data_IF_578174091942
#
_entry.id   IF_578174091942
#
_cell.length_a   1.000
_cell.length_b   1.000
_cell.length_c   1.000
_cell.angle_alpha   90.00
_cell.angle_beta   90.00
_cell.angle_gamma   90.00
#
_symmetry.space_group_name_H-M   'P 1'
#
loop_
_entity.id
_entity.type
_entity.pdbx_description
1 polymer ?
#
# COMPACT_ATOMS: atom_id res chain seq x y z
N UNK A 1 3.63 5.89 -40.12
CA UNK A 1 2.63 6.86 -39.40
C UNK A 1 3.46 6.29 -37.74
N UNK A 2 3.54 7.12 -37.20
CA UNK A 2 3.92 6.77 -35.96
C UNK A 2 2.44 6.62 -34.99
N UNK A 3 2.18 5.12 -34.28
CA UNK A 3 1.52 4.71 -33.77
C UNK A 3 1.31 4.79 -32.51
N UNK A 4 2.29 5.54 -31.82
CA UNK A 4 2.43 5.94 -30.72
C UNK A 4 0.99 6.56 -29.73
N UNK A 5 0.47 7.27 -30.30
CA UNK A 5 -0.28 7.83 -30.09
C UNK A 5 -1.74 6.56 -29.70
N UNK A 6 -2.66 6.25 -28.83
CA UNK A 6 -3.47 5.51 -28.63
C UNK A 6 -4.84 6.16 -28.24
N UNK A 7 -5.96 5.64 -28.08
CA UNK A 7 -7.01 6.16 -27.67
C UNK A 7 -8.18 5.12 -26.45
N UNK A 8 -8.33 4.61 -25.53
CA UNK A 8 -9.37 4.03 -25.23
C UNK A 8 -11.08 4.80 -25.70
N UNK A 9 -11.73 3.80 -26.01
CA UNK A 9 -13.09 4.61 -26.19
C UNK A 9 -13.92 3.57 -26.10
N UNK A 10 -15.48 4.06 -25.68
CA UNK A 10 -16.54 3.01 -25.27
C UNK A 10 -16.26 2.82 -24.09
N UNK A 11 -15.69 3.65 -22.38
CA UNK A 11 -15.58 3.56 -21.53
C UNK A 11 -15.51 4.41 -20.28
N UNK A 12 -15.68 4.06 -18.85
CA UNK A 12 -15.95 4.66 -17.64
C UNK A 12 -14.81 4.88 -17.38
N UNK A 13 -14.01 6.24 -16.92
CA UNK A 13 -12.79 6.54 -16.05
C UNK A 13 -13.46 6.54 -14.66
N UNK A 14 -12.68 6.11 -13.82
CA UNK A 14 -12.61 6.41 -12.44
C UNK A 14 -11.61 7.50 -11.97
N UNK A 15 -12.67 8.91 -11.47
CA UNK A 15 -12.13 10.02 -11.39
C UNK A 15 -12.79 10.51 -10.49
N UNK A 16 -11.79 10.91 -8.95
CA UNK A 16 -12.15 11.24 -8.24
C UNK A 16 -13.59 10.92 -7.24
N UNK A 17 -13.38 9.87 -7.35
CA UNK A 17 -14.51 8.57 -6.59
C UNK A 17 -16.15 8.43 -7.77
N UNK A 18 -15.47 9.29 -8.75
CA UNK A 18 -16.76 9.42 -9.87
C UNK A 18 -17.02 7.80 -11.18
N UNK A 19 -17.84 7.68 -11.77
CA UNK A 19 -17.74 6.81 -12.96
C UNK A 19 -17.79 7.88 -14.05
N UNK A 20 -17.39 8.27 -14.94
CA UNK A 20 -17.05 9.19 -15.69
C UNK A 20 -16.75 8.44 -17.28
N UNK A 21 -17.91 8.88 -18.45
CA UNK A 21 -17.83 8.63 -19.72
C UNK A 21 -17.38 8.87 -20.26
N UNK A 22 -15.87 8.67 -20.90
CA UNK A 22 -14.42 9.86 -21.11
C UNK A 22 -13.68 8.66 -22.04
N UNK A 23 -13.45 9.15 -23.22
CA UNK A 23 -12.17 8.74 -23.75
C UNK A 23 -10.35 8.74 -23.00
N UNK A 24 -9.83 8.34 -23.20
CA UNK A 24 -8.92 8.24 -22.52
C UNK A 24 -7.39 8.34 -23.52
N UNK A 25 -7.17 9.01 -23.87
CA UNK A 25 -5.59 9.49 -24.81
C UNK A 25 -4.27 9.35 -23.78
N UNK A 26 -3.57 8.31 -24.86
CA UNK A 26 -2.30 8.12 -23.84
C UNK A 26 -1.04 8.06 -25.06
N UNK A 27 0.39 8.29 -24.98
CA UNK A 27 1.24 8.14 -25.90
C UNK A 27 2.14 6.21 -25.18
N UNK A 28 2.11 5.65 -26.42
CA UNK A 28 3.46 4.16 -25.67
C UNK A 28 5.00 4.26 -25.67
N UNK A 29 4.71 5.70 -26.51
CA UNK A 29 6.32 6.04 -26.63
C UNK A 29 6.89 7.29 -25.03
N UNK A 30 5.75 8.18 -24.98
CA UNK A 30 6.15 9.42 -23.80
C UNK A 30 5.76 7.93 -22.67
N UNK A 31 5.33 7.28 -22.91
CA UNK A 31 4.53 6.37 -21.03
C UNK A 31 3.55 7.07 -20.34
N UNK A 32 2.64 8.26 -21.26
CA UNK A 32 1.98 9.24 -20.28
C UNK A 32 0.64 9.34 -21.14
N UNK A 33 -0.48 10.01 -19.84
CA UNK A 33 -1.33 10.31 -20.87
C UNK A 33 -1.18 11.39 -21.38
N UNK A 34 -1.86 11.89 -22.18
CA UNK A 34 -2.49 13.01 -23.37
C UNK A 34 -3.37 13.67 -23.04
N UNK A 35 -3.25 15.21 -23.57
CA UNK A 35 -4.51 16.01 -23.74
C UNK A 35 -5.75 15.05 -24.60
N UNK A 36 -7.22 15.01 -24.31
CA UNK A 36 -8.16 14.58 -25.21
C UNK A 36 -7.97 15.39 -26.56
N UNK A 37 -8.19 14.48 -27.69
CA UNK A 37 -7.92 15.20 -28.99
C UNK A 37 -8.80 14.85 -29.17
N UNK A 38 -10.44 15.00 -29.60
CA UNK A 38 -11.44 15.05 -29.62
C UNK A 38 -11.99 15.13 -31.18
N UNK A 39 -10.85 15.76 -32.11
CA UNK A 39 -10.91 15.80 -33.59
C UNK A 39 -10.33 15.22 -34.43
N UNK A 40 -9.35 14.75 -33.29
CA UNK A 40 -7.84 14.19 -34.39
C UNK A 40 -8.41 12.82 -34.89
N UNK A 41 -8.79 12.23 -36.10
CA UNK A 41 -8.95 10.92 -36.68
C UNK A 41 -7.97 10.70 -37.04
N UNK A 42 -6.62 11.21 -37.43
CA UNK A 42 -5.55 10.73 -37.92
C UNK A 42 -4.60 10.51 -37.03
N UNK A 43 -4.01 9.24 -37.11
CA UNK A 43 -2.32 8.37 -36.52
C UNK A 43 -2.63 8.36 -34.91
N UNK A 44 -4.14 8.07 -34.87
CA UNK A 44 -4.85 7.62 -33.16
C UNK A 44 -5.19 6.07 -33.88
N UNK A 45 -4.35 4.80 -32.79
CA UNK A 45 -4.99 3.81 -32.64
C UNK A 45 -6.24 3.95 -31.52
N UNK A 46 -7.06 3.68 -31.89
CA UNK A 46 -8.23 3.20 -31.07
C UNK A 46 -8.73 1.92 -30.65
N UNK A 47 -9.24 2.02 -29.45
CA UNK A 47 -9.34 0.97 -29.28
C UNK A 47 -10.69 0.66 -28.22
N UNK A 48 -11.85 0.15 -28.61
CA UNK A 48 -13.22 -0.13 -27.94
C UNK A 48 -12.75 -0.89 -26.82
N UNK A 49 -13.16 -0.36 -25.57
CA UNK A 49 -13.23 -1.15 -24.75
C UNK A 49 -14.70 -1.61 -24.24
N UNK A 50 -16.08 -1.76 -24.73
CA UNK A 50 -17.22 -2.14 -24.68
C UNK A 50 -17.53 -1.86 -23.55
N UNK A 51 -17.37 -0.63 -23.21
CA UNK A 51 -18.31 -0.94 -21.49
C UNK A 51 -17.09 -0.55 -20.65
N UNK A 52 -16.31 -1.62 -20.57
CA UNK A 52 -15.52 -0.99 -19.82
C UNK A 52 -14.83 -0.33 -19.04
N UNK A 53 -14.40 -0.26 -17.54
CA UNK A 53 -14.18 0.27 -16.94
C UNK A 53 -12.32 0.78 -16.51
N UNK A 54 -11.92 1.95 -16.70
CA UNK A 54 -10.28 2.29 -16.55
C UNK A 54 -10.16 2.85 -15.28
N UNK A 55 -9.76 2.37 -14.54
CA UNK A 55 -9.02 3.11 -12.84
C UNK A 55 -7.84 3.66 -13.16
N UNK A 56 -6.99 4.08 -12.55
CA UNK A 56 -5.54 4.56 -12.67
C UNK A 56 -4.93 3.27 -11.72
N UNK A 57 -3.90 2.72 -12.42
CA UNK A 57 -3.22 1.67 -11.50
C UNK A 57 -3.04 2.17 -10.21
N UNK A 58 -3.11 0.76 -9.58
CA UNK A 58 -3.46 0.80 -8.02
C UNK A 58 -2.21 0.69 -7.71
N UNK A 59 -1.82 1.53 -6.33
CA UNK A 59 -0.60 1.35 -5.24
C UNK A 59 -0.99 0.84 -3.91
N UNK A 60 -0.19 0.05 -3.92
CA UNK A 60 0.03 -1.06 -2.64
C UNK A 60 0.68 -0.56 -1.65
N UNK A 61 0.19 0.13 -0.57
CA UNK A 61 1.15 0.80 0.35
C UNK A 61 1.74 0.00 1.59
N UNK A 62 0.95 -1.28 1.57
CA UNK A 62 1.64 -1.97 2.83
C UNK A 62 1.33 -3.57 2.43
N UNK A 63 2.23 -3.95 1.95
CA UNK A 63 2.78 -5.19 1.61
C UNK A 63 3.84 -6.20 2.47
N UNK A 64 4.05 -6.76 2.90
CA UNK A 64 5.05 -7.29 4.00
C UNK A 64 5.91 -8.99 2.91
N UNK A 65 5.01 -9.22 1.98
CA UNK A 65 5.31 -10.10 1.06
C UNK A 65 4.07 -10.84 0.29
N UNK A 66 4.22 -11.52 -0.85
CA UNK A 66 3.33 -12.33 -1.36
C UNK A 66 4.34 -13.53 -2.20
N UNK A 67 3.22 -14.21 -2.72
CA UNK A 67 3.73 -15.40 -3.43
C UNK A 67 5.11 -16.18 -3.36
N UNK A 68 5.35 -16.26 -1.83
CA UNK A 68 5.91 -16.85 -1.14
C UNK A 68 7.36 -16.14 -0.46
N UNK A 69 7.16 -15.11 -0.62
CA UNK A 69 8.43 -13.90 -1.05
C UNK A 69 7.69 -13.45 0.40
N UNK A 70 8.53 -13.77 1.58
CA UNK A 70 8.39 -12.50 2.86
C UNK A 70 9.62 -11.53 2.44
N UNK A 71 9.63 -10.37 3.31
CA UNK A 71 10.95 -9.27 2.62
C UNK A 71 11.84 -9.12 3.84
N UNK A 72 11.34 -9.89 4.97
CA UNK A 72 12.03 -10.35 6.03
C UNK A 72 13.04 -11.55 5.79
N UNK A 73 13.21 -12.52 5.01
CA UNK A 73 14.08 -12.77 4.60
C UNK A 73 14.73 -12.54 2.71
N UNK A 74 14.62 -11.31 2.37
CA UNK A 74 15.34 -10.92 1.73
C UNK A 74 17.23 -10.83 1.99
N UNK A 75 18.35 -10.75 1.35
CA UNK A 75 19.50 -10.41 1.95
C UNK A 75 19.60 -11.67 3.01
N UNK A 76 19.28 -13.05 2.81
CA UNK A 76 19.55 -14.55 3.43
C UNK A 76 19.94 -15.09 2.50
N UNK A 77 19.85 -15.62 1.07
CA UNK A 77 20.06 -16.23 0.13
C UNK A 77 21.29 -15.80 -0.65
N UNK A 78 21.72 -17.22 -1.03
CA UNK A 78 23.59 -17.38 -0.87
C UNK A 78 23.82 -17.15 -2.89
N UNK A 79 23.12 -16.72 -3.31
CA UNK A 79 23.26 -16.66 -5.09
C UNK A 79 22.82 -15.13 -5.06
N UNK A 80 23.71 -14.94 -6.14
CA UNK A 80 23.87 -13.66 -7.02
C UNK A 80 22.57 -13.45 -7.72
N UNK A 81 21.71 -12.20 -7.44
CA UNK A 81 20.33 -11.83 -8.31
C UNK A 81 19.16 -13.15 -7.55
N UNK A 82 19.19 -13.33 -6.22
CA UNK A 82 18.24 -14.08 -5.84
C UNK A 82 16.97 -13.19 -5.13
N UNK A 83 17.38 -11.91 -4.56
CA UNK A 83 16.25 -10.73 -3.83
C UNK A 83 15.70 -10.02 -4.95
N UNK A 84 16.66 -9.65 -6.24
CA UNK A 84 16.03 -9.06 -7.51
C UNK A 84 15.00 -9.73 -7.98
N UNK A 85 15.33 -11.27 -8.32
CA UNK A 85 14.05 -12.39 -8.35
C UNK A 85 13.36 -12.25 -7.48
N UNK A 86 13.29 -12.41 -6.62
CA UNK A 86 11.88 -12.39 -4.93
C UNK A 86 11.39 -11.02 -5.47
N UNK A 87 11.93 -10.11 -5.83
CA UNK A 87 11.24 -8.68 -5.82
C UNK A 87 10.09 -8.65 -6.95
N UNK A 88 11.03 -9.53 -8.20
CA UNK A 88 10.31 -9.15 -9.36
C UNK A 88 9.12 -10.10 -9.34
N UNK A 89 9.32 -11.23 -9.04
CA UNK A 89 7.91 -12.52 -8.33
C UNK A 89 6.90 -12.05 -7.98
N UNK A 90 7.30 -10.46 -6.45
CA UNK A 90 6.29 -10.24 -6.21
C UNK A 90 5.28 -9.09 -7.25
N UNK A 91 6.22 -8.43 -8.12
CA UNK A 91 5.74 -7.58 -9.05
C UNK A 91 5.32 -7.92 -9.75
N UNK A 92 5.57 -9.07 -9.95
CA UNK A 92 4.49 -10.35 -11.32
C UNK A 92 3.03 -10.65 -10.53
N UNK A 93 2.56 -10.56 -9.26
CA UNK A 93 1.91 -11.32 -8.59
C UNK A 93 0.76 -9.75 -8.60
N UNK A 94 1.29 -8.73 -7.80
CA UNK A 94 0.65 -7.40 -8.34
C UNK A 94 -0.23 -7.37 -8.87
N UNK A 95 0.50 -7.22 -10.60
CA UNK A 95 -0.09 -6.80 -11.89
C UNK A 95 -1.33 -7.88 -11.80
N UNK A 96 -0.95 -8.64 -11.25
CA UNK A 96 -2.42 -9.57 -12.07
C UNK A 96 -4.00 -9.09 -11.51
N UNK A 97 -3.87 -8.12 -10.04
CA UNK A 97 -4.37 -7.62 -9.65
C UNK A 97 -4.44 -5.96 -9.47
N UNK A 98 -4.02 -5.51 -10.77
CA UNK A 98 -4.30 -4.37 -11.20
C UNK A 98 -3.29 -3.12 -10.31
N UNK A 99 -2.16 -3.69 -9.58
CA UNK A 99 -1.14 -2.83 -9.24
C UNK A 99 -0.51 -2.30 -9.79
N UNK A 100 -0.13 -1.16 -10.23
CA UNK A 100 1.03 -0.91 -10.99
C UNK A 100 2.38 -0.01 -10.53
N UNK A 101 2.59 0.23 -8.79
CA UNK A 101 3.38 1.05 -8.00
C UNK A 101 3.45 0.19 -6.40
N UNK A 102 4.02 -0.20 -5.57
CA UNK A 102 4.16 -0.74 -4.43
C UNK A 102 4.94 -0.18 -3.52
N UNK A 103 4.75 -0.27 -2.36
CA UNK A 103 6.40 0.17 -1.14
C UNK A 103 6.33 -1.31 -0.23
N UNK A 104 7.32 -1.56 -0.12
CA UNK A 104 7.66 -3.49 0.26
C UNK A 104 7.59 -2.84 2.03
N UNK A 105 7.23 -3.61 2.71
CA UNK A 105 6.62 -3.09 4.08
C UNK A 105 8.03 -4.34 5.30
N UNK A 106 8.73 -3.59 5.64
CA UNK A 106 9.84 -4.37 6.51
C UNK A 106 9.11 -4.44 7.51
N UNK A 107 8.12 -5.23 8.18
CA UNK A 107 8.08 -4.93 9.89
C UNK A 107 9.48 -5.07 11.04
N UNK A 108 9.07 -5.26 11.96
CA UNK A 108 10.42 -5.07 13.49
C UNK A 108 11.27 -6.04 12.73
N UNK A 109 12.54 -5.82 12.44
CA UNK A 109 13.50 -6.98 12.41
C UNK A 109 14.72 -6.75 13.26
N UNK A 110 15.91 -7.68 13.21
CA UNK A 110 17.43 -7.40 14.40
C UNK A 110 17.46 -6.17 13.80
N UNK A 111 18.55 -5.43 14.82
CA UNK A 111 19.05 -4.01 14.26
C UNK A 111 19.86 -4.38 13.52
N UNK A 112 20.46 -5.66 13.05
CA UNK A 112 21.78 -5.51 12.06
C UNK A 112 20.99 -5.83 10.49
N UNK A 113 19.71 -6.61 10.54
CA UNK A 113 18.97 -6.79 9.23
C UNK A 113 18.21 -5.86 8.64
N UNK A 114 18.00 -4.51 9.15
CA UNK A 114 17.88 -3.36 8.68
C UNK A 114 18.74 -2.54 7.50
N UNK A 115 19.80 -2.64 8.02
CA UNK A 115 20.71 -2.26 6.93
C UNK A 115 21.34 -3.63 5.95
N UNK A 116 21.13 -5.01 5.83
CA UNK A 116 20.95 -5.45 4.67
C UNK A 116 19.82 -5.79 3.84
N UNK A 117 18.25 -5.18 4.13
CA UNK A 117 17.28 -5.60 3.73
C UNK A 117 16.85 -4.44 3.18
N UNK A 118 17.12 -2.95 4.02
CA UNK A 118 16.34 -1.74 3.13
C UNK A 118 16.88 -1.04 1.72
N UNK A 119 18.28 -1.29 1.88
CA UNK A 119 19.14 -1.00 0.51
C UNK A 119 18.48 -1.91 -0.41
N UNK A 120 18.22 -3.01 -0.46
CA UNK A 120 17.96 -3.86 -2.21
C UNK A 120 16.41 -3.24 -2.02
N UNK A 121 15.46 -2.70 -1.27
CA UNK A 121 14.14 -2.07 -1.45
C UNK A 121 14.35 -0.59 -2.15
N UNK A 122 15.08 -0.10 -2.48
CA UNK A 122 15.33 1.10 -3.79
C UNK A 122 14.31 1.75 -4.39
N UNK A 123 13.54 2.50 -4.68
CA UNK A 123 12.79 2.67 -6.48
C UNK A 123 13.31 1.60 -7.32
N UNK A 124 12.68 1.02 -7.80
CA UNK A 124 13.41 0.15 -9.38
C UNK A 124 12.19 -0.36 -9.95
N UNK A 125 12.62 -0.47 -11.16
CA UNK A 125 11.19 -0.89 -12.07
C UNK A 125 11.50 -2.27 -12.90
N UNK A 126 10.63 -3.05 -12.90
CA UNK A 126 10.48 -4.03 -13.66
C UNK A 126 10.16 -4.44 -15.13
N UNK A 127 10.77 -5.35 -15.82
CA UNK A 127 10.08 -5.29 -17.50
C UNK A 127 8.70 -5.54 -17.60
N UNK A 128 8.13 -6.29 -17.19
CA UNK A 128 6.91 -6.70 -16.94
C UNK A 128 6.11 -6.84 -15.26
N UNK A 129 6.30 -5.74 -14.60
CA UNK A 129 5.69 -5.82 -13.41
C UNK A 129 5.31 -4.36 -12.73
N UNK A 130 4.70 -4.69 -11.43
CA UNK A 130 4.59 -3.63 -10.91
C UNK A 130 5.99 -2.48 -10.43
N UNK A 131 6.14 -1.33 -10.28
CA UNK A 131 7.16 -0.27 -9.87
C UNK A 131 7.35 -0.51 -8.71
N UNK A 132 8.48 -0.96 -7.94
CA UNK A 132 8.58 -0.85 -6.33
C UNK A 132 9.18 0.68 -6.14
N UNK A 133 8.19 1.26 -5.57
CA UNK A 133 8.16 2.58 -4.97
C UNK A 133 9.22 3.29 -4.17
N UNK A 134 9.37 2.19 -3.47
CA UNK A 134 10.59 2.05 -1.82
C UNK A 134 9.93 1.63 -0.95
N UNK A 135 10.99 1.16 0.51
CA UNK A 135 10.29 0.77 1.75
C UNK A 135 9.27 1.81 2.48
N UNK A 136 8.43 0.83 2.96
CA UNK A 136 7.77 1.08 4.74
C UNK A 136 8.50 0.39 5.75
N UNK A 137 9.21 1.01 6.14
CA UNK A 137 9.72 0.29 7.73
C UNK A 137 8.56 0.86 9.08
N UNK A 138 7.79 -0.66 9.57
CA UNK A 138 7.02 -0.92 10.06
C UNK A 138 7.39 -0.80 11.68
N UNK A 139 7.91 -0.04 12.08
CA UNK A 139 8.21 -0.14 13.50
C UNK A 139 10.15 -0.12 13.19
N UNK A 140 11.10 0.14 14.07
CA UNK A 140 10.94 -0.94 15.56
C UNK A 140 10.27 0.05 16.55
N UNK A 141 10.12 1.56 16.31
CA UNK A 141 9.35 1.98 17.34
C UNK A 141 8.00 2.13 17.80
N UNK A 142 8.11 1.06 18.09
CA UNK A 142 6.18 0.59 18.73
C UNK A 142 6.36 0.26 19.81
N UNK A 143 4.88 0.54 20.17
CA UNK A 143 4.46 0.14 21.54
C UNK A 143 4.38 -1.65 21.97
N UNK A 144 5.09 -2.35 23.26
CA UNK A 144 5.20 -3.31 23.43
C UNK A 144 4.22 -3.56 23.65
N UNK A 145 2.99 -3.37 24.16
CA UNK A 145 1.84 -3.91 25.06
C UNK A 145 0.61 -3.97 23.30
N UNK A 146 0.89 -3.26 22.42
CA UNK A 146 0.57 -3.40 20.69
C UNK A 146 1.07 -4.19 19.43
N UNK A 147 2.12 -4.61 20.32
CA UNK A 147 3.28 -5.49 19.12
C UNK A 147 2.91 -6.27 18.51
N UNK A 148 1.54 -7.05 18.15
CA UNK A 148 0.88 -7.37 17.41
C UNK A 148 1.77 -8.73 16.72
N UNK A 149 1.78 -8.99 16.06
CA UNK A 149 2.53 -10.05 15.00
C UNK A 149 4.41 -9.45 15.19
N UNK A 150 4.27 -8.57 15.93
CA UNK A 150 6.26 -8.23 15.38
C UNK A 150 6.83 -8.54 17.59
N UNK A 151 8.42 -9.08 16.62
CA UNK A 151 9.13 -9.57 18.11
C UNK A 151 9.31 -8.65 18.92
N UNK A 152 8.81 -8.93 19.85
CA UNK A 152 9.44 -7.71 21.28
C UNK A 152 10.66 -7.04 21.71
N UNK A 153 11.50 -8.54 21.14
CA UNK A 153 12.59 -7.95 21.20
C UNK A 153 13.68 -7.21 20.97
N UNK A 154 13.21 -7.22 19.75
CA UNK A 154 13.84 -6.22 18.64
C UNK A 154 13.28 -5.26 18.71
N UNK A 155 12.37 -4.55 19.38
CA UNK A 155 11.32 -3.27 19.52
C UNK A 155 12.57 -2.27 19.81
N UNK A 156 12.26 -1.27 19.40
CA UNK A 156 13.56 0.09 19.92
C UNK A 156 12.69 1.46 20.46
N UNK A 157 13.50 2.18 21.16
CA UNK A 157 12.92 3.31 21.92
C UNK A 157 13.42 4.11 21.08
N UNK A 158 12.60 5.33 20.57
CA UNK A 158 13.22 6.60 19.91
C UNK A 158 14.50 7.54 20.49
N UNK A 159 14.70 7.38 22.09
CA UNK A 159 15.45 7.92 22.88
C UNK A 159 16.55 7.24 23.04
N UNK A 160 16.71 6.11 22.85
CA UNK A 160 18.00 5.52 22.62
C UNK A 160 18.38 4.86 21.13
N UNK A 161 17.74 4.54 20.15
CA UNK A 161 18.51 4.25 18.96
C UNK A 161 17.53 5.23 17.88
N UNK A 162 18.86 6.01 17.49
CA UNK A 162 18.35 7.09 16.46
C UNK A 162 18.50 5.88 15.22
N UNK A 163 17.17 6.67 14.11
CA UNK A 163 16.73 6.03 12.82
C UNK A 163 17.74 5.89 11.55
N UNK A 164 18.67 6.96 12.07
CA UNK A 164 20.12 6.98 10.79
C UNK A 164 21.20 6.14 11.25
N UNK A 165 21.09 5.53 12.79
CA UNK A 165 22.18 4.82 13.11
C UNK A 165 21.40 3.47 12.64
N UNK A 166 19.90 3.34 13.08
CA UNK A 166 19.28 1.95 13.00
C UNK A 166 19.45 1.84 11.44
N UNK A 167 18.96 2.18 10.56
CA UNK A 167 18.41 1.93 9.30
C UNK A 167 19.26 2.38 8.08
N UNK A 168 20.37 3.13 9.01
CA UNK A 168 21.19 4.16 8.10
C UNK A 168 20.87 5.24 7.20
N UNK A 169 21.97 6.63 7.22
CA UNK A 169 21.52 7.82 6.95
C UNK A 169 21.18 7.62 4.93
N UNK A 170 21.89 7.21 4.48
CA UNK A 170 21.73 6.47 3.13
C UNK A 170 20.12 5.99 2.78
N UNK A 171 19.75 4.93 3.33
CA UNK A 171 18.31 4.64 3.43
C UNK A 171 17.16 5.36 3.60
N UNK A 172 17.34 5.93 4.84
CA UNK A 172 16.38 7.22 5.36
C UNK A 172 16.16 8.38 3.83
N UNK A 173 17.13 8.25 2.67
CA UNK A 173 17.08 9.62 2.09
C UNK A 173 16.68 8.60 0.70
N UNK A 174 17.48 7.41 0.09
CA UNK A 174 16.81 6.94 -1.14
C UNK A 174 15.73 6.02 -0.71
N UNK A 175 15.77 5.23 0.22
CA UNK A 175 14.83 3.77 0.19
C UNK A 175 13.66 4.22 1.23
N UNK A 176 13.75 4.38 1.79
CA UNK A 176 12.70 4.69 2.92
C UNK A 176 11.71 6.03 2.76
N UNK A 177 10.49 5.31 2.25
CA UNK A 177 9.63 6.62 1.93
C UNK A 177 8.51 6.63 3.36
N UNK A 178 8.26 5.73 3.83
CA UNK A 178 7.13 5.45 5.06
C UNK A 178 7.68 4.89 6.37
N UNK A 179 7.39 5.51 7.58
CA UNK A 179 7.95 5.07 8.80
C UNK A 179 6.55 5.10 9.50
N UNK A 180 6.02 3.67 10.01
CA UNK A 180 5.05 3.69 11.06
C UNK A 180 5.96 3.88 12.44
N UNK A 181 5.17 4.42 13.19
CA UNK A 181 6.25 4.59 14.79
C UNK A 181 4.93 4.62 15.49
N UNK A 182 4.67 4.53 17.11
CA UNK A 182 4.00 5.11 18.47
C UNK A 182 4.12 5.98 18.75
N UNK A 183 3.57 7.39 18.74
CA UNK A 183 3.79 8.56 19.27
C UNK A 183 4.33 8.82 20.67
N UNK A 184 3.63 8.12 21.34
CA UNK A 184 3.54 7.84 22.99
C UNK A 184 5.20 7.63 23.82
N UNK A 185 5.64 7.14 22.92
CA UNK A 185 6.83 6.72 23.44
C UNK A 185 8.19 7.59 23.41
N UNK A 186 8.53 7.34 24.71
CA UNK A 186 10.20 8.30 24.98
C UNK A 186 10.98 8.53 23.59
N UNK A 187 10.90 9.84 23.85
CA UNK A 187 11.31 10.36 22.60
C UNK A 187 10.62 10.54 20.59
N UNK A 188 10.00 10.12 20.97
CA UNK A 188 8.73 9.98 19.66
C UNK A 188 8.80 11.37 18.99
N UNK A 189 8.32 12.15 19.94
CA UNK A 189 7.85 13.65 18.97
C UNK A 189 9.07 14.49 19.06
N UNK A 190 10.50 14.35 19.49
CA UNK A 190 11.46 14.86 18.96
C UNK A 190 11.73 14.25 17.49
N UNK A 191 11.59 12.60 17.73
CA UNK A 191 12.10 11.83 16.48
C UNK A 191 11.16 12.29 15.27
N UNK A 192 9.62 12.37 15.20
CA UNK A 192 8.96 13.12 14.23
C UNK A 192 9.40 14.48 13.67
N UNK A 193 9.37 15.46 14.68
CA UNK A 193 10.08 17.04 14.27
C UNK A 193 11.43 16.36 13.17
N UNK A 194 12.36 15.66 13.98
CA UNK A 194 13.73 15.43 13.17
C UNK A 194 13.40 14.80 11.90
N UNK A 195 12.48 13.74 11.31
CA UNK A 195 12.11 13.36 10.20
C UNK A 195 11.40 13.53 9.25
N UNK A 196 10.76 14.67 9.94
CA UNK A 196 9.63 15.86 9.35
C UNK A 196 10.59 16.98 8.51
N UNK A 197 11.97 17.56 9.74
CA UNK A 197 12.69 18.88 8.92
C UNK A 197 14.02 18.36 7.82
N UNK A 198 14.83 17.08 8.55
CA UNK A 198 15.72 16.33 7.79
C UNK A 198 15.15 15.54 6.24
N UNK A 199 14.02 14.74 6.71
CA UNK A 199 13.51 13.89 5.58
C UNK A 199 11.76 13.97 4.97
N UNK A 200 11.96 15.11 4.33
CA UNK A 200 10.70 15.55 4.62
C UNK A 200 9.55 15.16 3.26
N UNK A 201 10.02 14.14 2.65
CA UNK A 201 9.46 12.89 1.63
C UNK A 201 9.10 11.51 2.49
N UNK A 202 9.88 11.01 3.60
CA UNK A 202 9.44 10.21 4.03
C UNK A 202 8.05 10.59 5.24
N UNK A 203 7.16 9.94 4.61
CA UNK A 203 5.76 9.92 5.58
C UNK A 203 6.24 9.19 6.92
N UNK A 204 5.44 9.69 8.03
CA UNK A 204 4.97 9.33 9.30
C UNK A 204 3.69 9.31 9.18
N UNK A 205 3.70 7.44 10.11
CA UNK A 205 2.31 6.88 9.96
C UNK A 205 2.30 6.44 11.57
N UNK A 206 1.04 6.40 11.90
CA UNK A 206 0.59 6.28 13.35
C UNK A 206 0.22 4.77 13.49
N UNK A 207 1.05 3.92 14.25
CA UNK A 207 0.42 2.63 14.61
C UNK A 207 0.94 1.79 15.62
N UNK A 208 0.52 0.66 16.05
CA UNK A 208 1.29 -0.06 17.00
C UNK A 208 1.04 0.46 18.30
N UNK A 209 0.46 1.15 18.39
CA UNK A 209 0.56 2.61 19.52
C UNK A 209 -0.41 2.02 20.75
N UNK A 210 -0.21 2.48 22.13
CA UNK A 210 -1.46 2.68 22.74
C UNK A 210 -1.67 4.15 23.19
N UNK A 211 -1.29 5.07 22.35
CA UNK A 211 -1.57 6.33 22.37
C UNK A 211 -3.06 6.38 22.56
N UNK A 212 -3.28 8.01 23.49
CA UNK A 212 -4.59 8.73 23.90
C UNK A 212 -4.55 9.64 22.87
N UNK A 213 -5.50 10.26 22.53
CA UNK A 213 -6.14 11.07 21.16
C UNK A 213 -4.74 12.43 21.09
N UNK A 214 -4.98 13.00 22.38
CA UNK A 214 -4.14 14.22 22.26
C UNK A 214 -2.28 13.59 22.38
N UNK A 215 -1.88 12.80 22.37
CA UNK A 215 -0.31 12.24 21.95
C UNK A 215 -0.59 12.39 20.28
N UNK A 216 -1.51 11.43 19.86
CA UNK A 216 -1.64 11.27 18.35
C UNK A 216 -1.77 12.80 17.89
N UNK A 217 -2.73 13.52 18.31
CA UNK A 217 -2.71 14.90 17.28
C UNK A 217 -1.50 15.66 17.80
N UNK A 218 -0.75 15.66 18.90
CA UNK A 218 0.37 16.38 18.78
C UNK A 218 1.52 16.07 17.76
N UNK A 219 1.58 14.41 17.71
CA UNK A 219 2.33 14.09 16.17
C UNK A 219 1.64 14.53 14.67
N UNK A 220 0.38 14.74 14.68
CA UNK A 220 -0.16 15.26 13.79
C UNK A 220 0.82 17.08 13.62
N UNK A 221 0.50 17.68 14.24
CA UNK A 221 1.11 18.81 14.11
C UNK A 221 2.31 19.12 14.18
N UNK A 222 3.20 18.09 14.14
CA UNK A 222 4.70 17.76 13.91
C UNK A 222 5.01 17.22 12.81
N UNK A 223 3.62 16.61 12.11
CA UNK A 223 4.39 16.19 10.63
C UNK A 223 3.82 14.57 10.20
N UNK A 224 3.24 13.77 11.41
CA UNK A 224 2.80 13.03 11.02
C UNK A 224 1.75 12.61 10.32
N UNK A 225 1.67 11.89 9.05
CA UNK A 225 0.07 12.09 8.42
C UNK A 225 -0.63 11.06 7.95
N UNK A 226 -0.44 10.20 8.35
CA UNK A 226 -1.09 9.26 8.28
C UNK A 226 -1.59 8.02 9.56
N UNK A 227 -2.49 6.98 9.94
CA UNK A 227 -2.42 6.27 10.86
C UNK A 227 -2.23 4.82 10.22
N UNK A 228 -1.91 3.75 10.79
CA UNK A 228 -1.40 2.34 10.08
C UNK A 228 -2.62 1.17 10.51
N UNK A 229 -3.26 1.10 9.42
CA UNK A 229 -4.50 -0.21 9.73
C UNK A 229 -5.18 -0.17 10.74
N UNK A 230 -5.74 1.46 10.84
CA UNK A 230 -7.25 1.63 11.86
C UNK A 230 -7.44 0.87 12.80
N UNK A 231 -7.66 0.46 13.96
CA UNK A 231 -8.32 -0.22 14.75
C UNK A 231 -7.30 -1.56 15.00
N UNK A 232 -6.64 -2.20 14.22
CA UNK A 232 -5.61 -3.19 14.58
C UNK A 232 -4.35 -2.80 15.22
N UNK A 233 -3.66 -3.63 16.22
CA UNK A 233 -2.94 -2.68 16.74
C UNK A 233 -2.91 -1.58 18.13
N UNK A 234 -4.59 -1.13 18.14
CA UNK A 234 -4.30 0.02 18.84
C UNK A 234 -5.28 0.09 19.68
N UNK A 235 -5.27 0.96 20.71
CA UNK A 235 -6.38 1.28 22.03
C UNK A 235 -7.67 1.12 21.01
N UNK A 236 -8.83 0.57 21.64
CA UNK A 236 -9.77 0.78 20.93
C UNK A 236 -10.39 1.75 21.33
N UNK A 237 -11.16 2.24 19.89
CA UNK A 237 -12.46 3.37 19.90
C UNK A 237 -13.31 3.50 21.21
N UNK A 238 -12.89 4.53 21.87
CA UNK A 238 -14.03 4.64 23.30
C UNK A 238 -14.57 6.31 23.20
N UNK A 239 -15.99 6.40 23.42
CA UNK A 239 -16.42 8.03 23.46
C UNK A 239 -15.93 8.90 24.29
N UNK A 240 -15.54 8.56 25.55
CA UNK A 240 -14.82 9.55 25.80
C UNK A 240 -13.08 9.86 25.82
N UNK A 241 -12.29 8.66 25.50
CA UNK A 241 -10.74 8.96 24.94
C UNK A 241 -11.17 7.73 23.39
N UNK A 242 -11.57 8.71 22.55
CA UNK A 242 -11.51 7.62 20.98
C UNK A 242 -9.87 7.15 20.42
N UNK A 243 -8.56 7.54 21.14
CA UNK A 243 -7.22 6.78 21.46
C UNK A 243 -6.80 7.44 19.51
N UNK A 244 -5.92 6.83 18.66
CA UNK A 244 -5.85 7.09 17.29
C UNK A 244 -6.98 7.25 16.44
N UNK A 245 -7.85 6.14 16.53
CA UNK A 245 -8.56 5.65 15.58
C UNK A 245 -9.51 7.43 15.69
N UNK A 246 -9.88 8.12 16.27
CA UNK A 246 -10.41 9.00 16.97
C UNK A 246 -10.03 10.52 16.13
N UNK A 247 -8.82 10.53 15.78
CA UNK A 247 -8.39 11.11 14.72
C UNK A 247 -9.05 11.01 13.19
N UNK A 248 -9.23 9.83 12.73
CA UNK A 248 -9.57 9.90 11.75
C UNK A 248 -11.05 11.10 11.06
N UNK A 249 -11.87 11.18 12.21
CA UNK A 249 -12.84 12.03 12.10
C UNK A 249 -12.12 14.08 12.19
N UNK A 250 -11.28 14.05 12.29
CA UNK A 250 -10.12 15.44 12.03
C UNK A 250 -10.33 15.68 10.79
N UNK A 251 -10.28 14.92 9.68
CA UNK A 251 -10.06 15.36 8.22
C UNK A 251 -8.69 15.91 8.40
N UNK A 252 -7.95 15.63 8.94
CA UNK A 252 -5.97 16.20 8.99
C UNK A 252 -5.30 15.22 8.47
N UNK A 253 -5.45 13.81 8.54
CA UNK A 253 -5.04 12.48 8.45
C UNK A 253 -5.13 11.64 7.82
N UNK A 254 -4.59 10.91 6.66
CA UNK A 254 -4.65 9.83 5.83
C UNK A 254 -4.81 8.39 6.85
N UNK A 255 -5.51 7.40 6.54
CA UNK A 255 -5.39 6.28 7.58
C UNK A 255 -5.86 4.95 6.57
N UNK A 256 -5.13 4.29 6.60
CA UNK A 256 -5.36 2.65 5.96
C UNK A 256 -6.04 2.16 6.97
N UNK A 257 -6.86 1.36 6.65
CA UNK A 257 -7.50 0.01 6.87
C UNK A 257 -7.25 -1.52 6.10
N UNK A 258 -7.68 -2.88 6.25
CA UNK A 258 -7.53 -3.83 5.57
C UNK A 258 -9.14 -4.55 5.34
N UNK A 259 -9.64 -4.19 4.01
CA UNK A 259 -11.28 -4.68 4.06
C UNK A 259 -11.36 -5.92 3.63
N UNK A 260 -10.52 -7.10 3.98
CA UNK A 260 -10.84 -7.91 4.14
C UNK A 260 -11.90 -9.19 4.60
N UNK A 261 -12.64 -8.49 5.34
CA UNK A 261 -13.68 -9.01 6.49
C UNK A 261 -13.37 -9.65 7.78
N UNK A 262 -11.93 -9.97 7.71
CA UNK A 262 -11.21 -10.35 8.70
C UNK A 262 -10.69 -9.30 9.98
N UNK A 263 -10.11 -8.30 9.35
CA UNK A 263 -9.07 -7.51 10.44
C UNK A 263 -10.66 -6.84 10.72
N UNK A 264 -11.06 -6.02 10.19
CA UNK A 264 -12.20 -5.77 10.16
C UNK A 264 -14.05 -6.15 10.00
N UNK A 265 -14.63 -5.93 10.91
CA UNK A 265 -16.03 -6.27 10.43
C UNK A 265 -16.47 -5.27 9.47
N UNK A 266 -17.76 -6.23 8.57
CA UNK A 266 -17.84 -4.73 7.55
C UNK A 266 -18.27 -3.51 7.97
N UNK A 267 -18.98 -3.63 8.74
CA UNK A 267 -19.68 -2.40 9.36
C UNK A 267 -18.65 -1.29 9.69
N UNK A 268 -17.63 -2.14 10.32
CA UNK A 268 -16.59 -1.25 10.31
C UNK A 268 -15.58 -0.32 9.40
N UNK A 269 -15.47 -1.50 8.18
CA UNK A 269 -14.87 -0.71 7.21
C UNK A 269 -16.17 0.36 6.29
N UNK A 270 -17.41 0.03 6.45
CA UNK A 270 -18.56 1.31 6.40
C UNK A 270 -18.01 2.28 7.14
N UNK A 271 -17.79 2.39 8.29
CA UNK A 271 -17.81 3.61 9.77
C UNK A 271 -15.87 4.38 8.39
N UNK A 272 -15.20 3.19 8.56
CA UNK A 272 -13.64 3.99 7.97
C UNK A 272 -14.19 5.01 6.91
N UNK A 273 -14.75 4.45 5.86
CA UNK A 273 -14.83 4.83 4.47
C UNK A 273 -16.22 5.85 4.77
N UNK A 274 -16.79 5.83 5.82
CA UNK A 274 -18.23 6.94 5.63
C UNK A 274 -17.37 8.58 6.19
N UNK A 275 -16.42 7.91 7.75
CA UNK A 275 -15.85 9.38 8.03
C UNK A 275 -15.29 10.28 7.11
N UNK A 276 -14.25 9.80 6.27
CA UNK A 276 -13.59 10.73 5.14
C UNK A 276 -12.96 10.11 3.66
N UNK A 277 -13.72 9.52 3.07
CA UNK A 277 -13.63 8.91 1.88
C UNK A 277 -12.19 9.31 1.06
N UNK A 278 -11.79 10.41 1.23
CA UNK A 278 -10.67 11.00 0.34
C UNK A 278 -9.58 11.04 1.62
N UNK A 279 -9.67 10.51 2.67
CA UNK A 279 -8.32 9.88 3.27
C UNK A 279 -8.63 8.79 3.92
N UNK A 280 -9.30 7.62 3.53
CA UNK A 280 -9.55 6.63 3.86
C UNK A 280 -8.22 6.09 2.41
N UNK A 281 -7.85 4.65 3.17
CA UNK A 281 -7.03 4.03 2.37
C UNK A 281 -6.62 2.69 2.59
N UNK A 282 -6.72 1.80 1.57
CA UNK A 282 -6.99 0.16 1.74
C UNK A 282 -5.43 -0.17 1.52
N UNK A 283 -5.49 -1.10 2.36
CA UNK A 283 -4.04 -1.67 2.32
C UNK A 283 -4.17 -3.30 2.20
N UNK A 284 -2.91 -4.07 1.26
CA UNK A 284 -2.97 -5.93 1.71
C UNK A 284 -2.91 -5.76 2.82
N UNK A 285 -1.70 -5.22 3.88
CA UNK A 285 -1.17 -5.87 4.80
C UNK A 285 -0.84 -7.48 4.64
N UNK A 286 -0.34 -7.68 2.94
CA UNK A 286 -0.28 -9.06 2.34
C UNK A 286 1.04 -9.57 3.10
N UNK A 287 1.26 -10.72 3.04
CA UNK A 287 2.25 -11.38 3.65
C UNK A 287 2.64 -12.68 2.65
N UNK A 288 3.75 -13.78 2.61
CA UNK A 288 4.32 -14.42 1.70
C UNK A 288 2.97 -15.57 1.19
N UNK A 289 1.97 -15.86 1.84
CA UNK A 289 1.39 -17.01 1.84
C UNK A 289 0.17 -16.34 1.03
N UNK A 290 -0.05 -15.21 0.85
CA UNK A 290 -0.79 -14.41 -0.33
C UNK A 290 -0.27 -14.99 -1.46
N UNK A 291 -1.63 -15.37 -2.32
CA UNK A 291 -1.45 -16.17 -3.57
C UNK A 291 -0.95 -17.85 -3.45
N UNK A 292 -0.98 -17.98 -1.97
CA UNK A 292 -0.63 -19.70 -2.18
C UNK A 292 -1.77 -20.88 -1.55
N UNK A 293 -1.65 -21.58 -1.88
CA UNK A 293 -2.80 -22.70 -1.40
C UNK A 293 -3.22 -22.66 -0.38
N UNK A 294 -4.22 -22.99 0.43
CA UNK A 294 -4.36 -23.26 1.64
C UNK A 294 -3.85 -23.92 2.61
N UNK A 295 -3.60 -24.27 3.38
CA UNK A 295 -2.65 -25.41 4.25
C UNK A 295 -2.23 -24.83 5.13
N UNK A 296 -0.99 -25.89 5.84
CA UNK A 296 0.24 -25.64 6.93
C UNK A 296 1.12 -24.92 6.21
N UNK A 297 1.71 -24.00 6.39
CA UNK A 297 2.92 -23.33 6.11
C UNK A 297 4.27 -23.18 7.03
N UNK A 298 5.69 -23.26 6.82
CA UNK A 298 6.62 -23.18 7.62
C UNK A 298 6.41 -21.69 8.22
N UNK A 299 6.81 -21.33 9.35
CA UNK A 299 7.40 -20.17 9.96
C UNK A 299 8.90 -19.63 9.01
N UNK A 300 9.55 -18.69 9.55
CA UNK A 300 10.21 -18.22 9.43
C UNK A 300 11.08 -17.11 10.15
N UNK A 301 12.22 -16.13 10.03
CA UNK A 301 12.76 -15.51 11.01
C UNK A 301 11.80 -14.58 11.64
N UNK A 302 10.74 -14.22 11.22
CA UNK A 302 9.67 -13.16 12.01
C UNK A 302 8.62 -14.24 12.60
N UNK A 303 8.14 -15.34 12.25
CA UNK A 303 7.07 -15.86 13.29
C UNK A 303 8.10 -17.38 12.90
N UNK A 304 8.49 -17.89 13.65
CA UNK A 304 9.11 -18.89 14.02
C UNK A 304 7.93 -20.05 14.17
N UNK A 305 7.06 -19.93 14.19
CA UNK A 305 5.80 -21.17 14.40
C UNK A 305 5.15 -21.12 12.78
N UNK A 306 4.55 -22.44 12.43
CA UNK A 306 3.83 -23.20 11.60
C UNK A 306 3.07 -21.98 11.91
N UNK A 307 2.19 -21.53 10.42
CA UNK A 307 1.23 -20.43 9.98
C UNK A 307 0.25 -21.28 9.45
N UNK A 308 -1.02 -21.48 9.64
CA UNK A 308 -2.28 -21.49 9.07
C UNK A 308 -2.99 -20.53 8.57
N UNK A 309 -3.02 -21.14 6.72
CA UNK A 309 -3.83 -20.28 5.77
C UNK A 309 -4.88 -21.43 5.27
N UNK A 310 -6.08 -20.37 5.51
CA UNK A 310 -7.59 -20.27 5.20
C UNK A 310 -8.16 -19.43 4.42
N UNK A 311 -8.28 -19.43 3.31
CA UNK A 311 -8.70 -18.22 2.15
C UNK A 311 -8.02 -17.01 2.61
N UNK A 312 -8.27 -15.78 3.17
CA UNK A 312 -7.25 -14.79 3.39
C UNK A 312 -7.25 -14.33 4.69
N UNK A 313 -7.58 -15.47 5.64
CA UNK A 313 -7.21 -15.51 7.13
C UNK A 313 -5.75 -16.62 7.14
N UNK A 314 -4.50 -15.73 8.03
CA UNK A 314 -3.70 -16.78 8.24
C UNK A 314 -3.63 -16.51 9.93
N UNK A 315 -3.61 -17.86 10.59
CA UNK A 315 -2.90 -17.62 12.24
C UNK A 315 -1.84 -18.60 12.36
N UNK A 316 -0.77 -18.40 13.69
CA UNK A 316 -0.06 -19.08 14.06
C UNK A 316 -0.60 -20.17 14.25
N UNK A 317 -0.48 -21.67 13.67
CA UNK A 317 -0.69 -22.89 13.66
C UNK A 317 -1.44 -23.16 15.54
N UNK A 318 -1.92 -23.68 15.38
CA UNK A 318 -2.52 -24.03 17.34
C UNK A 318 -3.31 -22.51 18.63
N UNK A 319 -3.10 -21.08 17.28
CA UNK A 319 -3.49 -19.85 17.68
C UNK A 319 -4.64 -19.09 17.17
N UNK A 320 -5.16 -17.93 18.02
CA UNK A 320 -5.84 -17.09 17.41
C UNK A 320 -5.04 -16.32 16.80
N UNK A 321 -3.54 -16.31 16.67
CA UNK A 321 -3.13 -14.72 16.65
C UNK A 321 -2.92 -14.82 14.93
N UNK A 322 -3.33 -13.73 14.50
CA UNK A 322 -3.59 -13.42 13.12
C UNK A 322 -1.92 -13.12 12.76
N UNK A 323 -1.93 -13.17 11.47
CA UNK A 323 -0.41 -12.65 10.83
C UNK A 323 -0.37 -12.22 9.64
N UNK A 324 -0.83 -11.09 9.26
CA UNK A 324 -0.98 -10.19 7.64
C UNK A 324 -2.12 -10.35 7.78
N UNK A 325 -2.61 -10.30 6.46
CA UNK A 325 -3.67 -10.61 5.67
C UNK A 325 -2.95 -11.63 4.05
N UNK A 326 -4.02 -12.45 3.51
CA UNK A 326 -3.64 -12.99 2.19
C UNK A 326 -4.16 -12.20 1.32
N UNK A 327 -5.48 -11.35 1.31
CA UNK A 327 -5.95 -10.62 0.88
C UNK A 327 -5.45 -9.79 -0.32
N UNK A 328 -6.05 -9.51 -1.66
CA UNK A 328 -5.27 -8.77 -3.07
C UNK A 328 -6.04 -6.93 -2.86
N UNK A 329 -5.11 -6.82 -3.67
CA UNK A 329 -5.90 -4.90 -3.34
C UNK A 329 -7.07 -4.81 -4.51
N UNK A 330 -7.47 -5.52 -5.48
CA UNK A 330 -8.87 -5.67 -6.82
C UNK A 330 -10.01 -6.63 -5.33
N UNK A 331 -9.63 -7.34 -4.63
CA UNK A 331 -10.53 -7.78 -3.39
C UNK A 331 -10.77 -7.05 -2.46
N UNK A 332 -9.57 -6.36 -1.96
CA UNK A 332 -9.70 -5.48 -1.15
C UNK A 332 -10.49 -4.17 -1.84
N UNK A 333 -11.20 -3.89 -3.17
CA UNK A 333 -11.94 -2.84 -3.78
C UNK A 333 -13.14 -3.94 -3.71
N UNK A 334 -13.32 -4.87 -4.07
CA UNK A 334 -14.99 -5.65 -4.29
C UNK A 334 -15.24 -5.78 -2.81
N UNK A 335 -14.56 -6.24 -1.89
CA UNK A 335 -15.01 -6.18 -0.86
C UNK A 335 -15.94 -5.12 -0.46
N UNK A 336 -14.85 -3.75 -0.35
CA UNK A 336 -15.14 -2.59 0.45
C UNK A 336 -16.90 -2.15 -1.21
N UNK A 337 -17.08 -2.43 -1.91
CA UNK A 337 -18.08 -2.11 -2.92
C UNK A 337 -19.09 -3.02 -1.80
N UNK A 338 -19.04 -4.29 -1.64
CA UNK A 338 -19.94 -5.42 -1.09
C UNK A 338 -20.15 -4.92 0.35
N UNK A 339 -19.57 -4.76 1.05
CA UNK A 339 -19.80 -4.21 2.15
C UNK A 339 -20.04 -3.23 2.61
N UNK A 340 -19.76 -1.91 2.11
CA UNK A 340 -20.52 -0.28 2.18
C UNK A 340 -21.14 0.24 0.96
N UNK A 341 -21.57 -0.47 -0.03
CA UNK A 341 -22.52 0.14 -0.83
C UNK A 341 -21.70 1.19 -1.79
N UNK A 342 -20.78 1.41 -1.25
CA UNK A 342 -20.14 2.47 -2.24
C UNK A 342 -20.18 2.09 -3.54
N UNK A 343 -19.69 3.21 -4.39
CA UNK A 343 -19.42 3.35 -5.75
C UNK A 343 -17.94 2.68 -6.09
N UNK A 344 -18.18 1.84 -7.45
CA UNK A 344 -16.59 1.57 -7.76
C UNK A 344 -15.53 2.34 -7.43
N UNK A 345 -15.80 3.45 -8.44
CA UNK A 345 -14.79 4.75 -8.27
C UNK A 345 -14.51 5.45 -6.76
N UNK A 346 -15.37 5.35 -5.89
CA UNK A 346 -14.84 5.31 -4.65
C UNK A 346 -13.61 4.63 -4.17
N UNK A 347 -14.10 3.38 -4.13
CA UNK A 347 -13.23 2.13 -3.67
C UNK A 347 -11.83 2.44 -4.43
N UNK A 348 -11.91 2.47 -5.63
CA UNK A 348 -10.88 2.79 -6.44
C UNK A 348 -10.17 4.06 -5.75
N UNK A 349 -10.33 5.29 -5.40
CA UNK A 349 -10.18 6.33 -4.74
C UNK A 349 -8.96 6.27 -3.24
N UNK A 350 -9.51 5.13 -3.15
CA UNK A 350 -8.88 4.63 -1.60
C UNK A 350 -7.27 3.55 -2.16
N UNK A 351 -7.18 3.46 -2.89
CA UNK A 351 -5.82 2.20 -3.64
C UNK A 351 -5.63 3.22 -4.35
N UNK A 352 -5.40 4.45 -5.06
CA UNK A 352 -5.04 5.39 -6.30
C UNK A 352 -4.82 6.86 -5.73
N UNK A 353 -5.83 7.66 -5.81
CA UNK A 353 -5.68 8.96 -5.19
C UNK A 353 -5.51 9.38 -3.82
N UNK A 354 -5.68 8.58 -3.02
CA UNK A 354 -5.42 8.84 -1.79
C UNK A 354 -4.20 8.71 -1.32
N UNK A 355 -3.60 7.14 -2.50
CA UNK A 355 -2.45 7.32 -1.61
C UNK A 355 -1.32 7.82 -2.13
N UNK A 356 -1.55 8.17 -3.47
CA UNK A 356 -0.74 9.11 -4.24
C UNK A 356 -0.33 11.00 -3.75
N UNK A 357 -1.59 11.15 -3.06
CA UNK A 357 -1.61 12.16 -2.34
C UNK A 357 -1.22 12.07 -1.21
N UNK A 358 -1.58 11.19 -0.45
CA UNK A 358 -0.57 11.10 1.15
C UNK A 358 0.54 10.98 0.40
N UNK A 359 1.21 10.29 -0.05
CA UNK A 359 2.72 9.84 -0.56
C UNK A 359 3.48 10.98 -1.53
N UNK A 360 2.91 11.87 -1.65
CA UNK A 360 3.57 12.72 -2.62
C UNK A 360 3.52 12.26 -4.11
N UNK A 361 2.84 11.52 -4.54
CA UNK A 361 3.26 10.76 -6.03
C UNK A 361 2.52 11.50 -6.96
N UNK A 362 3.01 12.19 -7.63
CA UNK A 362 2.65 12.96 -8.22
C UNK A 362 2.32 12.66 -10.06
N UNK A 363 2.89 11.52 -10.49
CA UNK A 363 2.94 10.82 -11.51
C UNK A 363 1.74 9.93 -11.79
N UNK A 364 0.79 9.46 -10.33
CA UNK A 364 0.32 8.07 -10.46
C UNK A 364 -0.83 8.46 -9.99
N UNK A 365 -1.93 7.63 -9.30
CA UNK A 365 -2.96 7.94 -9.03
C UNK A 365 -4.24 8.56 -9.51
N UNK A 366 -4.00 9.57 -11.01
CA UNK A 366 -5.39 10.32 -11.51
C UNK A 366 -4.59 9.86 -12.67
N UNK A 367 -6.03 9.78 -13.54
CA UNK A 367 -6.09 9.54 -15.19
C UNK A 367 -5.69 11.01 -15.44
N UNK A 368 -4.80 11.62 -15.45
CA UNK A 368 -4.90 13.22 -15.84
C UNK A 368 -3.63 13.26 -16.94
N UNK A 369 -3.57 14.33 -18.30
CA UNK A 369 -2.60 14.45 -19.04
C UNK A 369 -1.36 15.05 -18.49
N UNK A 370 -0.04 14.60 -18.77
CA UNK A 370 0.97 14.25 -17.83
C UNK A 370 1.51 13.68 -17.60
N UNK A 371 0.63 12.79 -16.55
CA UNK A 371 0.77 11.61 -15.41
C UNK A 371 1.00 10.37 -16.23
N UNK A 372 1.90 9.23 -15.25
CA UNK A 372 2.34 8.18 -16.17
C UNK A 372 1.05 7.04 -17.18
N UNK A 373 0.96 6.61 -18.07
CA UNK A 373 -0.21 6.00 -18.50
C UNK A 373 -0.16 4.79 -17.51
N UNK A 374 -0.37 4.32 -16.65
CA UNK A 374 -0.45 3.06 -15.67
C UNK A 374 -1.87 3.36 -15.20
N UNK A 375 -2.43 1.84 -15.54
CA UNK A 375 -3.97 1.72 -15.84
C UNK A 375 -4.17 0.53 -15.15
N UNK A 376 -5.39 0.19 -14.99
CA UNK A 376 -6.18 -1.13 -14.05
C UNK A 376 -7.30 -1.19 -15.54
N UNK A 377 -8.11 -1.82 -15.77
CA UNK A 377 -8.85 -2.68 -16.95
C UNK A 377 -10.25 -2.89 -16.04
N UNK A 378 -11.04 -2.95 -15.87
CA UNK A 378 -12.37 -3.49 -15.06
C UNK A 378 -13.40 -3.95 -15.67
N UNK A 379 -14.08 -5.12 -15.01
CA UNK A 379 -15.31 -5.76 -15.35
C UNK A 379 -16.48 -4.64 -14.60
N UNK A 380 -17.68 -5.00 -14.37
CA UNK A 380 -18.41 -3.98 -13.80
C UNK A 380 -18.26 -4.05 -12.38
N UNK A 381 -17.93 -5.36 -12.17
CA UNK A 381 -18.16 -6.19 -10.97
C UNK A 381 -16.88 -5.68 -10.31
N UNK A 382 -15.67 -4.99 -10.95
CA UNK A 382 -14.40 -4.56 -10.26
C UNK A 382 -13.11 -5.83 -10.37
N UNK A 383 -13.75 -6.45 -11.52
CA UNK A 383 -12.37 -7.55 -11.17
C UNK A 383 -11.26 -7.34 -12.16
N UNK A 384 -10.29 -7.88 -11.97
CA UNK A 384 -9.42 -7.08 -13.17
C UNK A 384 -9.29 -7.83 -14.45
N UNK A 385 -9.15 -6.98 -15.38
CA UNK A 385 -9.20 -7.71 -16.87
C UNK A 385 -7.47 -7.52 -17.72
N UNK A 386 -7.04 -6.37 -17.46
CA UNK A 386 -6.04 -5.98 -18.02
C UNK A 386 -5.44 -4.97 -16.87
N UNK A 387 -3.90 -4.93 -16.91
CA UNK A 387 -3.03 -3.79 -16.36
C UNK A 387 -2.06 -3.44 -17.11
N UNK A 388 -1.96 -2.37 -17.31
CA UNK A 388 -1.09 -1.14 -18.26
C UNK A 388 -0.18 -0.58 -17.43
N UNK A 389 1.30 -0.38 -18.10
CA UNK A 389 2.42 0.28 -17.67
C UNK A 389 2.73 0.95 -18.51
N UNK A 390 3.10 2.43 -18.40
CA UNK A 390 3.35 3.44 -19.39
C UNK A 390 3.21 3.01 -21.14
N UNK A 391 1.54 2.42 -20.86
CA UNK A 391 0.65 3.20 -21.76
C UNK A 391 1.08 1.41 -22.75
N UNK A 392 1.58 0.25 -22.09
CA UNK A 392 1.65 -0.88 -22.52
C UNK A 392 1.12 -2.17 -21.59
N UNK A 393 0.34 -2.84 -22.45
CA UNK A 393 -0.33 -4.08 -21.24
C UNK A 393 0.38 -4.92 -21.12
N UNK A 394 0.78 -5.10 -19.68
CA UNK A 394 1.97 -6.15 -19.37
C UNK A 394 1.02 -7.49 -18.48
N UNK A 395 -0.10 -7.29 -18.00
CA UNK A 395 -0.73 -8.18 -18.05
C UNK A 395 -2.22 -8.53 -18.89
N UNK A 396 -3.24 -9.28 -18.43
CA UNK A 396 -4.25 -9.81 -19.06
C UNK A 396 -5.02 -11.00 -18.77
N UNK A 397 -6.05 -11.09 -18.19
CA UNK A 397 -6.71 -12.15 -17.62
C UNK A 397 -6.88 -13.11 -18.77
N UNK A 398 -6.54 -14.67 -18.38
CA UNK A 398 -6.76 -15.52 -18.89
C UNK A 398 -8.08 -15.83 -19.40
#
# INVERSE_FOLDING_TARGET
MDRSLKCFTNCLLCISGELVAQDLYFSTEQGTITPNYYFRQEGVERIDLGGKIIAPGFLDLQTNGMNGVHFTQLALGDGPGDDERKLEDVSKMEICHGVTGWWATVPTVDKDRWKQIVPLLKPQTFDSGAHLLGAHVEGPYLNGSKKGAHNAAFLQEPAKMSPSVLYGEGNLKDAIKLVTLAPELAGSTALVGQLQEEYPHVVISLGHSAAEYEEGLAALQLGARALTHVFNAMLPLHHRNPGLAGLMGTGKCYYSIIPDGIHLHPSVVTLCLRTDPRKCIFITDSIELAGLPDGLHPGHGQIAQRQLKQGNRVTIEGTDTLIGSCCTLDECIRNAVAFTGCNLAEAVQCVTENVADMMGESKRGRLEPGRRADFAILDQEGNVLETWIGGRKVWARS
#
